data_IF_700667536382
#
_entry.id   IF_700667536382
#
_cell.length_a   1.000
_cell.length_b   1.000
_cell.length_c   1.000
_cell.angle_alpha   90.00
_cell.angle_beta   90.00
_cell.angle_gamma   90.00
#
_symmetry.space_group_name_H-M   'P 1'
#
loop_
_entity.id
_entity.type
_entity.pdbx_description
1 polymer ?
#
# COMPACT_ATOMS: atom_id res chain seq x y z
N UNK A 1 15.00 20.67 -0.74
CA UNK A 1 15.38 19.54 -1.59
C UNK A 1 13.78 18.98 -2.33
N UNK A 2 13.60 18.84 -2.89
CA UNK A 2 12.11 18.53 -3.61
C UNK A 2 13.07 17.17 -5.08
N UNK A 3 11.79 16.08 -4.88
CA UNK A 3 11.89 15.16 -5.56
C UNK A 3 10.81 15.40 -6.63
N UNK A 4 10.83 14.71 -8.07
CA UNK A 4 9.61 14.76 -9.19
C UNK A 4 9.11 13.65 -8.31
N UNK A 5 7.50 14.12 -8.47
CA UNK A 5 6.73 12.83 -7.95
C UNK A 5 5.79 12.53 -9.37
N UNK A 6 5.62 11.43 -9.99
CA UNK A 6 4.93 10.61 -10.98
C UNK A 6 3.30 9.81 -10.52
N UNK A 7 2.64 9.80 -11.26
CA UNK A 7 1.45 9.20 -11.03
C UNK A 7 1.69 8.27 -12.01
N UNK A 8 1.27 6.49 -12.02
CA UNK A 8 2.00 5.78 -13.30
C UNK A 8 1.00 4.66 -12.59
N UNK A 9 0.16 4.30 -13.76
CA UNK A 9 -0.48 2.69 -13.71
C UNK A 9 -0.27 1.77 -14.94
N UNK A 10 -0.10 0.55 -14.66
CA UNK A 10 -0.24 -0.23 -15.85
C UNK A 10 -1.08 -1.89 -15.66
N UNK A 11 -1.74 -2.32 -15.95
CA UNK A 11 -2.35 -3.79 -15.52
C UNK A 11 -1.07 -4.87 -15.26
N UNK A 12 0.12 -4.34 -15.50
CA UNK A 12 1.57 -5.40 -15.11
C UNK A 12 1.98 -5.10 -14.00
N UNK A 13 1.49 -4.09 -13.17
CA UNK A 13 1.83 -3.64 -11.96
C UNK A 13 0.62 -4.10 -10.87
N UNK A 14 -0.55 -3.91 -11.53
CA UNK A 14 -1.15 -5.37 -10.71
C UNK A 14 -1.44 -6.57 -11.00
N UNK A 15 -1.02 -7.11 -11.89
CA UNK A 15 -0.74 -8.80 -12.29
C UNK A 15 0.43 -8.94 -11.32
N UNK A 16 1.66 -8.27 -10.95
CA UNK A 16 2.65 -8.48 -10.28
C UNK A 16 2.44 -8.21 -8.50
N UNK A 17 1.91 -7.29 -8.35
CA UNK A 17 0.97 -7.18 -7.04
C UNK A 17 0.10 -8.30 -6.79
N UNK A 18 -0.41 -9.09 -7.58
CA UNK A 18 -1.74 -9.77 -7.29
C UNK A 18 -0.97 -11.20 -6.67
N UNK A 19 0.18 -11.53 -7.80
CA UNK A 19 0.86 -12.37 -7.28
C UNK A 19 2.13 -12.19 -5.88
N UNK A 20 2.25 -10.86 -5.73
CA UNK A 20 2.94 -10.06 -4.57
C UNK A 20 2.19 -11.11 -3.08
N UNK A 21 1.68 -10.31 -3.53
CA UNK A 21 0.14 -10.62 -2.58
C UNK A 21 -0.06 -12.17 -1.71
N UNK A 22 0.04 -12.57 -2.90
CA UNK A 22 -0.27 -14.27 -3.14
C UNK A 22 1.13 -15.38 -1.88
N UNK A 23 1.81 -14.37 -2.62
CA UNK A 23 3.79 -14.84 -1.97
C UNK A 23 3.46 -14.70 -0.97
N UNK A 24 2.97 -13.32 -0.24
CA UNK A 24 3.17 -12.61 1.26
C UNK A 24 2.36 -13.45 2.17
N UNK A 25 2.66 -14.47 2.71
CA UNK A 25 2.02 -15.48 3.16
C UNK A 25 1.58 -14.94 4.79
N UNK A 26 2.09 -14.12 5.38
CA UNK A 26 2.02 -12.98 6.65
C UNK A 26 0.95 -12.32 6.73
N UNK A 27 0.84 -11.77 5.54
CA UNK A 27 0.01 -10.99 5.04
C UNK A 27 -1.80 -11.20 4.99
N UNK A 28 -2.00 -12.73 4.35
CA UNK A 28 -3.53 -13.09 3.96
C UNK A 28 -4.18 -12.89 5.21
N UNK A 29 -3.98 -13.00 6.22
CA UNK A 29 -5.02 -12.19 7.01
C UNK A 29 -5.30 -10.86 7.81
N UNK A 30 -4.41 -10.14 7.00
CA UNK A 30 -4.29 -8.59 6.93
C UNK A 30 -5.02 -7.89 6.30
N UNK A 31 -4.88 -8.19 4.62
CA UNK A 31 -5.51 -8.17 3.69
C UNK A 31 -7.00 -7.50 3.30
N UNK A 32 -7.42 -6.56 2.76
CA UNK A 32 -8.85 -6.53 2.98
C UNK A 32 -9.28 -7.77 1.99
N UNK A 33 -9.02 -8.82 1.17
CA UNK A 33 -9.43 -9.60 0.55
C UNK A 33 -9.59 -10.40 1.16
N UNK A 34 -9.24 -10.96 2.51
CA UNK A 34 -9.08 -12.10 3.74
C UNK A 34 -8.49 -13.28 3.31
N UNK A 35 -8.30 -14.13 4.10
CA UNK A 35 -7.51 -15.59 4.07
C UNK A 35 -8.70 -16.47 2.80
N UNK A 36 -9.76 -15.94 2.74
CA UNK A 36 -10.72 -16.62 1.75
C UNK A 36 -10.17 -16.65 0.51
N UNK A 37 -9.80 -15.43 -0.04
CA UNK A 37 -9.24 -15.31 -1.22
C UNK A 37 -7.87 -16.16 -1.26
N UNK A 38 -6.90 -16.23 -0.24
CA UNK A 38 -5.68 -17.06 -0.65
C UNK A 38 -5.93 -17.93 -0.66
N UNK A 39 -7.12 -18.97 0.15
CA UNK A 39 -7.69 -20.24 -0.37
C UNK A 39 -8.01 -20.36 -1.62
N UNK A 40 -9.14 -19.69 -1.95
CA UNK A 40 -10.24 -20.03 -3.46
C UNK A 40 -8.67 -19.94 -4.03
N UNK A 41 -7.62 -19.38 -4.68
CA UNK A 41 -6.78 -19.00 -5.61
C UNK A 41 -6.11 -20.03 -5.50
N UNK A 42 -5.35 -20.68 -4.18
CA UNK A 42 -4.78 -21.88 -3.93
C UNK A 42 -5.20 -23.42 -4.25
N UNK A 43 -6.81 -23.36 -4.30
CA UNK A 43 -7.66 -23.88 -4.84
C UNK A 43 -7.35 -24.59 -6.30
N UNK A 44 -7.20 -23.71 -7.06
CA UNK A 44 -7.53 -23.39 -8.67
C UNK A 44 -5.91 -23.38 -9.36
N UNK A 45 -5.21 -23.55 -8.49
CA UNK A 45 -3.64 -23.48 -9.33
C UNK A 45 -3.61 -25.24 -9.17
N UNK A 46 -2.58 -25.57 -9.98
CA UNK A 46 -1.49 -26.80 -10.44
C UNK A 46 -1.28 -27.19 -8.81
N UNK A 47 -0.70 -28.35 -8.72
CA UNK A 47 0.31 -29.00 -7.65
C UNK A 47 1.84 -28.23 -7.48
N UNK A 48 1.77 -28.51 -9.19
CA UNK A 48 3.24 -28.14 -9.12
C UNK A 48 3.54 -26.67 -10.17
N UNK A 49 2.37 -26.05 -9.97
CA UNK A 49 2.35 -24.59 -9.81
C UNK A 49 2.50 -23.70 -8.24
N UNK A 50 1.56 -24.39 -7.52
CA UNK A 50 1.57 -23.95 -6.23
C UNK A 50 2.64 -24.47 -5.76
N UNK A 51 3.81 -25.74 -5.81
CA UNK A 51 4.75 -25.70 -5.19
C UNK A 51 5.99 -24.83 -5.25
N UNK A 52 5.73 -24.62 -6.41
CA UNK A 52 6.93 -23.21 -7.43
C UNK A 52 6.51 -22.24 -6.59
N UNK A 53 5.33 -21.11 -6.42
CA UNK A 53 4.94 -20.51 -5.80
C UNK A 53 5.81 -20.24 -4.09
N UNK A 54 5.61 -21.72 -3.55
CA UNK A 54 5.98 -21.89 -2.19
C UNK A 54 7.32 -21.19 -2.24
N UNK A 55 8.23 -22.39 -3.16
CA UNK A 55 9.67 -21.72 -3.14
C UNK A 55 9.95 -20.05 -3.77
N UNK A 56 9.03 -19.32 -3.98
CA UNK A 56 9.64 -18.41 -4.55
C UNK A 56 9.59 -17.80 -3.40
N UNK A 57 10.70 -16.95 -3.26
CA UNK A 57 10.92 -15.70 -2.39
C UNK A 57 10.50 -14.21 -2.81
N UNK A 58 10.10 -13.11 -1.93
CA UNK A 58 10.53 -12.01 -2.23
C UNK A 58 11.84 -11.53 -2.20
N UNK A 59 12.63 -11.44 -2.96
CA UNK A 59 13.92 -10.99 -2.56
C UNK A 59 14.56 -10.07 -3.63
N UNK A 60 15.89 -9.95 -4.30
CA UNK A 60 16.40 -9.02 -5.10
C UNK A 60 15.78 -9.04 -6.83
N UNK A 61 15.25 -10.35 -6.88
CA UNK A 61 14.94 -10.94 -8.22
C UNK A 61 13.07 -10.11 -8.48
N UNK A 62 13.08 -10.39 -7.47
CA UNK A 62 11.69 -9.75 -7.30
C UNK A 62 11.41 -8.50 -7.52
N UNK A 63 12.57 -7.66 -6.51
CA UNK A 63 12.76 -6.46 -6.33
C UNK A 63 12.87 -5.75 -8.07
N UNK A 64 13.96 -6.98 -9.11
CA UNK A 64 13.93 -5.73 -10.26
C UNK A 64 12.44 -6.36 -11.27
N UNK A 65 11.89 -6.99 -10.75
CA UNK A 65 10.62 -7.46 -11.63
C UNK A 65 9.61 -6.13 -11.81
N UNK A 66 9.51 -5.44 -10.58
CA UNK A 66 8.77 -4.45 -10.32
C UNK A 66 9.63 -3.35 -10.83
N UNK A 67 10.96 -2.71 -11.06
CA UNK A 67 11.86 -1.85 -12.01
C UNK A 67 11.43 -2.56 -13.45
N UNK A 68 11.42 -3.44 -13.70
CA UNK A 68 11.64 -3.89 -15.37
C UNK A 68 9.49 -3.40 -15.60
N UNK A 69 8.99 -3.78 -14.68
CA UNK A 69 7.43 -3.31 -15.23
C UNK A 69 7.30 -1.89 -15.70
N UNK A 70 8.08 -1.05 -14.81
CA UNK A 70 8.00 0.37 -14.53
C UNK A 70 8.49 0.78 -15.63
N UNK A 71 10.12 0.17 -16.33
CA UNK A 71 10.86 0.66 -17.16
C UNK A 71 10.30 0.17 -18.85
N UNK A 72 9.61 -0.71 -18.98
CA UNK A 72 8.63 -1.82 -20.04
C UNK A 72 7.70 -0.40 -20.72
N UNK A 73 8.19 -0.52 -22.52
CA UNK A 73 7.79 0.44 -22.94
C UNK A 73 6.36 0.11 -23.19
N UNK A 74 5.83 -1.21 -23.19
CA UNK A 74 4.23 -1.69 -23.34
C UNK A 74 3.78 -1.92 -22.06
N UNK A 75 3.27 -1.07 -21.52
CA UNK A 75 2.77 -0.98 -20.64
C UNK A 75 0.92 -1.47 -20.56
N UNK A 76 0.56 -0.81 -21.79
CA UNK A 76 -1.02 -1.06 -22.36
C UNK A 76 -1.94 -2.41 -21.69
N UNK A 77 -0.99 -3.51 -21.85
CA UNK A 77 -1.60 -4.68 -21.95
C UNK A 77 -0.43 -5.91 -21.21
N UNK A 78 -1.21 -6.98 -20.53
CA UNK A 78 -0.41 -7.65 -19.82
C UNK A 78 0.38 -9.20 -21.18
N UNK A 79 -0.55 -8.65 -21.98
CA UNK A 79 -0.07 -9.70 -23.09
C UNK A 79 0.99 -9.15 -23.91
N UNK A 80 0.98 -7.89 -23.92
CA UNK A 80 2.70 -7.16 -24.91
C UNK A 80 3.65 -7.25 -23.74
N UNK A 81 3.32 -7.01 -22.49
CA UNK A 81 3.93 -6.87 -21.80
C UNK A 81 5.05 -8.27 -21.95
N UNK A 82 4.39 -9.48 -21.33
CA UNK A 82 5.14 -10.99 -21.36
C UNK A 82 5.54 -10.86 -22.99
N UNK A 83 5.08 -11.00 -23.74
CA UNK A 83 5.63 -10.62 -25.24
C UNK A 83 7.30 -10.15 -25.30
N UNK A 84 7.03 -8.55 -24.90
CA UNK A 84 8.23 -7.94 -25.13
C UNK A 84 9.39 -8.69 -23.84
N UNK A 85 8.62 -9.02 -22.63
CA UNK A 85 9.68 -9.68 -21.58
C UNK A 85 10.33 -10.65 -22.40
N UNK A 86 10.02 -11.72 -22.87
CA UNK A 86 9.99 -12.80 -23.53
C UNK A 86 10.90 -12.91 -24.40
N UNK A 87 11.27 -11.89 -25.43
CA UNK A 87 11.80 -11.18 -26.76
C UNK A 87 13.47 -10.37 -25.98
N UNK A 88 13.11 -9.93 -24.88
CA UNK A 88 13.98 -9.14 -24.58
C UNK A 88 15.46 -9.70 -24.58
N UNK A 89 16.76 -9.83 -24.94
CA UNK A 89 18.34 -10.06 -24.93
C UNK A 89 19.01 -10.10 -23.65
N UNK A 90 19.96 -10.43 -23.23
CA UNK A 90 20.35 -10.25 -22.43
C UNK A 90 21.08 -8.82 -22.11
N UNK A 91 21.33 -8.34 -23.12
CA UNK A 91 22.25 -6.97 -23.48
C UNK A 91 21.02 -5.74 -23.34
N UNK A 92 19.59 -6.34 -24.08
CA UNK A 92 18.75 -4.88 -23.32
C UNK A 92 18.21 -4.83 -22.34
N UNK A 93 18.21 -6.79 -21.16
CA UNK A 93 17.83 -6.63 -19.92
C UNK A 93 18.95 -6.05 -18.98
N UNK A 94 19.71 -5.91 -19.68
CA UNK A 94 20.65 -4.85 -18.84
C UNK A 94 20.60 -3.77 -19.01
N UNK A 95 20.66 -3.42 -20.51
CA UNK A 95 20.69 -1.75 -20.59
C UNK A 95 19.65 -0.69 -20.18
N UNK A 96 18.05 -1.67 -19.95
CA UNK A 96 16.99 -1.09 -19.41
C UNK A 96 17.28 -0.90 -18.14
N UNK A 97 17.54 -1.45 -17.24
CA UNK A 97 18.48 -1.69 -15.64
C UNK A 97 19.11 -0.97 -14.92
N UNK A 98 20.44 -1.12 -15.60
CA UNK A 98 21.35 -0.54 -15.30
C UNK A 98 21.45 1.17 -15.13
N UNK A 99 21.10 1.88 -15.57
CA UNK A 99 20.49 3.21 -14.84
C UNK A 99 19.88 3.24 -13.44
N UNK A 100 19.38 2.47 -12.92
CA UNK A 100 19.16 2.64 -11.80
C UNK A 100 19.59 1.39 -10.83
N UNK A 101 20.04 0.34 -11.24
CA UNK A 101 20.34 -0.96 -10.54
C UNK A 101 22.20 -1.32 -10.95
N UNK A 102 22.58 -1.06 -9.76
CA UNK A 102 24.40 -1.64 -9.94
C UNK A 102 24.89 -3.12 -9.57
N UNK A 103 23.91 -3.60 -8.97
CA UNK A 103 23.93 -5.08 -8.95
C UNK A 103 22.93 -6.00 -9.33
N UNK A 104 23.12 -7.52 -10.50
CA UNK A 104 22.41 -8.03 -10.78
C UNK A 104 22.55 -9.50 -11.02
N UNK A 105 21.69 -10.69 -10.60
CA UNK A 105 21.91 -11.89 -10.51
C UNK A 105 23.07 -12.27 -11.26
N UNK A 106 23.65 -13.17 -10.86
CA UNK A 106 24.56 -14.03 -12.22
C UNK A 106 24.13 -14.79 -13.03
N UNK A 107 22.70 -15.65 -12.88
CA UNK A 107 22.20 -15.60 -14.47
C UNK A 107 20.93 -15.03 -14.17
N UNK A 108 21.06 -13.69 -14.83
CA UNK A 108 19.46 -12.83 -15.42
C UNK A 108 18.96 -13.40 -16.02
N UNK A 109 19.58 -13.96 -17.09
CA UNK A 109 18.83 -14.60 -18.22
C UNK A 109 17.43 -15.44 -17.69
N UNK A 110 17.92 -16.54 -16.96
CA UNK A 110 17.28 -17.39 -16.21
C UNK A 110 16.34 -17.12 -15.49
N UNK A 111 16.85 -15.99 -14.58
CA UNK A 111 15.80 -15.12 -13.85
C UNK A 111 14.62 -14.72 -14.23
N UNK A 112 14.89 -14.18 -15.88
CA UNK A 112 13.78 -13.27 -16.07
C UNK A 112 13.10 -14.45 -16.74
N UNK A 113 13.60 -15.76 -17.67
CA UNK A 113 12.41 -16.74 -17.96
C UNK A 113 11.96 -17.54 -16.71
N UNK A 114 12.43 -17.44 -15.96
CA UNK A 114 11.83 -17.75 -14.73
C UNK A 114 10.31 -16.89 -14.12
N UNK A 115 10.40 -16.14 -14.15
CA UNK A 115 9.53 -14.83 -13.90
C UNK A 115 8.79 -14.79 -14.73
N UNK A 116 8.86 -14.65 -16.33
CA UNK A 116 8.10 -15.10 -17.30
C UNK A 116 6.96 -15.90 -17.61
N UNK A 117 8.02 -17.15 -17.08
CA UNK A 117 6.88 -18.49 -16.99
C UNK A 117 6.02 -18.61 -15.63
N UNK A 118 6.18 -17.78 -14.39
CA UNK A 118 5.51 -17.98 -13.64
C UNK A 118 3.92 -16.48 -13.77
N UNK A 119 4.76 -15.42 -14.07
CA UNK A 119 3.70 -14.44 -14.99
C UNK A 119 2.28 -15.01 -15.76
N UNK A 120 3.07 -15.24 -16.56
CA UNK A 120 2.26 -15.81 -17.63
C UNK A 120 1.30 -17.54 -17.06
N UNK A 121 1.70 -17.80 -16.45
CA UNK A 121 0.63 -18.79 -15.53
C UNK A 121 0.24 -18.42 -14.68
N UNK A 122 0.72 -17.44 -13.93
CA UNK A 122 -0.53 -16.64 -12.80
C UNK A 122 -2.06 -15.75 -13.43
N UNK A 123 -1.23 -15.24 -14.65
CA UNK A 123 -2.27 -14.33 -15.52
C UNK A 123 -3.22 -15.65 -16.31
N UNK A 124 -2.94 -16.80 -16.54
CA UNK A 124 -3.63 -17.53 -17.30
C UNK A 124 -4.85 -18.56 -16.54
N UNK A 125 -4.41 -18.65 -14.83
CA UNK A 125 -4.83 -18.99 -13.83
C UNK A 125 -5.56 -18.08 -13.21
N UNK A 126 -5.45 -16.81 -12.84
CA UNK A 126 -6.30 -15.73 -12.07
C UNK A 126 -6.24 -14.47 -12.51
N UNK A 127 -4.70 -13.88 -12.45
CA UNK A 127 -5.32 -12.72 -13.17
C UNK A 127 -6.24 -11.69 -14.44
N UNK A 128 -6.34 -12.59 -15.48
CA UNK A 128 -7.33 -12.67 -16.44
C UNK A 128 -8.77 -12.42 -16.30
N UNK A 129 -8.85 -13.19 -15.00
CA UNK A 129 -10.26 -13.86 -14.46
C UNK A 129 -10.79 -12.64 -13.58
N UNK A 130 -10.26 -11.56 -13.17
CA UNK A 130 -10.13 -10.68 -11.89
C UNK A 130 -11.01 -9.64 -12.61
N UNK A 131 -12.23 -9.19 -12.20
CA UNK A 131 -13.12 -8.28 -12.27
C UNK A 131 -12.37 -7.02 -13.19
N UNK A 132 -12.83 -6.80 -14.66
CA UNK A 132 -12.16 -5.80 -15.60
C UNK A 132 -12.38 -4.60 -14.46
N UNK A 133 -13.31 -4.55 -13.91
CA UNK A 133 -13.64 -2.86 -13.12
C UNK A 133 -12.44 -2.48 -12.22
N UNK A 134 -11.88 -3.32 -11.70
CA UNK A 134 -10.63 -3.07 -10.62
C UNK A 134 -9.38 -2.25 -11.68
N UNK A 135 -9.15 -2.94 -12.82
CA UNK A 135 -7.89 -2.45 -13.30
C UNK A 135 -8.48 -0.67 -14.21
N UNK A 136 -9.58 -0.74 -14.87
CA UNK A 136 -10.35 0.31 -14.87
C UNK A 136 -9.96 1.58 -14.21
N UNK A 137 -11.08 0.90 -12.78
CA UNK A 137 -10.82 2.21 -11.35
C UNK A 137 -9.39 2.11 -11.32
N UNK A 138 -8.16 1.48 -10.83
CA UNK A 138 -6.67 1.58 -10.42
C UNK A 138 -6.58 2.68 -11.73
N UNK A 139 -6.39 2.55 -12.89
CA UNK A 139 -6.17 3.56 -14.00
C UNK A 139 -6.89 4.58 -13.94
N UNK A 140 -8.26 4.71 -14.15
CA UNK A 140 -8.83 6.37 -13.29
C UNK A 140 -8.13 6.81 -11.91
N UNK A 141 -8.19 6.37 -11.37
CA UNK A 141 -7.31 6.88 -9.59
C UNK A 141 -5.88 7.25 -10.14
N UNK A 142 -5.26 6.54 -10.71
CA UNK A 142 -3.67 7.28 -11.02
C UNK A 142 -3.84 8.52 -12.01
N UNK A 143 -5.08 8.43 -13.07
CA UNK A 143 -5.49 9.72 -13.88
C UNK A 143 -5.94 10.46 -13.35
N UNK A 144 -6.63 10.68 -12.84
CA UNK A 144 -7.40 11.50 -11.65
C UNK A 144 -6.73 12.45 -11.07
N UNK A 145 -6.02 11.36 -10.09
CA UNK A 145 -4.65 12.21 -9.13
C UNK A 145 -3.61 13.00 -9.70
N UNK A 146 -3.18 12.82 -10.81
CA UNK A 146 -2.18 13.26 -11.53
C UNK A 146 -2.67 14.56 -11.84
N UNK A 147 -3.54 14.94 -12.13
CA UNK A 147 -4.39 16.48 -12.02
C UNK A 147 -4.74 17.60 -10.52
N UNK A 148 -4.08 15.96 -9.58
CA UNK A 148 -4.29 17.05 -7.91
C UNK A 148 -3.12 18.31 -7.76
N UNK A 149 -3.89 19.28 -7.91
CA UNK A 149 -3.34 20.95 -7.94
C UNK A 149 -1.74 21.03 -7.33
N UNK A 150 -1.86 22.07 -6.96
CA UNK A 150 -0.53 22.87 -6.69
C UNK A 150 0.24 22.13 -5.14
N UNK A 151 0.01 20.76 -4.96
CA UNK A 151 0.95 20.55 -3.86
C UNK A 151 2.27 19.95 -3.42
N UNK A 152 2.63 20.31 -3.01
CA UNK A 152 4.78 20.07 -2.97
C UNK A 152 4.60 18.49 -2.68
N UNK A 153 5.18 17.54 -3.68
CA UNK A 153 5.44 16.46 -3.92
C UNK A 153 5.32 15.70 -2.54
N UNK A 154 5.87 15.90 -1.60
CA UNK A 154 6.15 15.31 -0.16
C UNK A 154 4.96 15.05 -0.21
N UNK A 155 3.79 16.65 0.51
CA UNK A 155 2.90 16.37 1.09
C UNK A 155 1.49 15.70 0.21
N UNK A 156 1.71 15.75 -1.32
CA UNK A 156 0.88 14.95 -2.30
C UNK A 156 1.24 13.39 -1.94
N UNK A 157 2.10 12.93 -2.01
CA UNK A 157 2.40 11.44 -1.69
C UNK A 157 2.41 11.28 -0.54
N UNK A 158 2.73 11.99 0.67
CA UNK A 158 1.64 11.29 2.17
C UNK A 158 0.47 10.97 2.04
N UNK A 159 -0.46 12.10 1.17
CA UNK A 159 -1.98 12.14 1.53
C UNK A 159 -2.53 10.78 0.43
N UNK A 160 -1.54 10.61 -0.43
CA UNK A 160 -2.15 9.45 -1.51
C UNK A 160 -1.59 8.31 -0.90
N UNK A 161 -0.62 7.97 -0.11
CA UNK A 161 -0.07 6.56 0.39
C UNK A 161 -0.78 6.56 1.65
N UNK A 162 -1.70 7.05 2.05
CA UNK A 162 -2.00 7.42 3.28
C UNK A 162 -1.46 7.20 4.59
N UNK A 163 0.15 8.17 4.48
CA UNK A 163 1.17 8.87 5.93
C UNK A 163 2.31 8.66 5.31
N UNK A 164 2.46 7.89 4.28
CA UNK A 164 4.16 7.73 3.98
C UNK A 164 4.97 9.31 3.15
N UNK A 165 5.61 9.35 4.44
CA UNK A 165 6.60 10.45 4.40
C UNK A 165 7.53 9.91 3.53
N UNK A 166 8.48 9.99 2.37
CA UNK A 166 9.20 9.91 1.44
C UNK A 166 10.21 11.15 1.94
N UNK A 167 11.20 10.99 2.77
CA UNK A 167 12.16 12.20 2.99
C UNK A 167 12.88 12.55 1.73
N UNK A 168 13.20 13.87 1.13
CA UNK A 168 13.70 13.82 -0.21
C UNK A 168 15.01 14.29 1.06
N UNK A 169 16.06 12.99 0.92
CA UNK A 169 17.03 12.96 1.24
C UNK A 169 18.23 11.81 0.90
N UNK A 170 19.35 11.88 0.99
CA UNK A 170 20.12 10.17 0.36
C UNK A 170 19.79 10.36 -1.43
N UNK A 171 19.63 11.49 -1.91
CA UNK A 171 19.75 11.34 -3.65
C UNK A 171 18.54 11.20 -3.99
N UNK A 172 17.66 10.93 -3.57
CA UNK A 172 15.85 10.76 -3.98
C UNK A 172 15.93 11.99 -5.33
N UNK A 173 15.45 11.73 -6.35
CA UNK A 173 15.41 12.59 -7.49
C UNK A 173 14.03 12.32 -7.66
N UNK A 174 13.23 10.93 -7.85
CA UNK A 174 12.00 10.72 -8.35
C UNK A 174 11.71 9.87 -7.34
N UNK A 175 9.75 9.41 -7.17
CA UNK A 175 9.01 9.30 -6.59
C UNK A 175 7.92 8.73 -7.39
N UNK A 176 7.44 7.36 -7.90
CA UNK A 176 6.46 7.08 -8.55
C UNK A 176 5.67 6.43 -7.35
N UNK A 177 4.28 6.51 -7.57
CA UNK A 177 3.27 6.23 -6.62
C UNK A 177 2.17 5.21 -7.76
N UNK A 178 1.92 4.17 -7.41
CA UNK A 178 1.26 3.42 -8.28
C UNK A 178 0.14 2.89 -7.46
N UNK A 179 -1.06 3.42 -8.04
CA UNK A 179 -2.40 2.50 -7.15
C UNK A 179 -2.47 1.14 -7.29
N UNK A 180 -2.94 0.00 -6.13
CA UNK A 180 -3.35 -1.31 -6.38
C UNK A 180 -4.49 -1.58 -5.49
N UNK A 181 -5.20 -2.96 -5.74
CA UNK A 181 -6.10 -3.44 -5.10
C UNK A 181 -5.63 -4.76 -4.13
N UNK A 182 -5.12 -5.53 -4.28
CA UNK A 182 -4.46 -6.55 -4.20
C UNK A 182 -4.36 -6.92 -2.50
N UNK A 183 -2.28 -5.85 -2.63
CA UNK A 183 -2.27 -5.66 -1.45
C UNK A 183 -3.26 -5.09 -0.22
N UNK A 184 -4.14 -4.38 -0.57
CA UNK A 184 -4.78 -3.15 0.57
C UNK A 184 -4.55 -4.10 1.64
N UNK A 185 -4.55 -3.45 2.94
CA UNK A 185 -4.26 -1.77 3.40
C UNK A 185 -2.94 -1.46 3.30
N UNK A 186 -2.39 -2.14 2.91
CA UNK A 186 -0.84 -1.97 2.79
C UNK A 186 0.44 -1.63 1.59
N UNK A 187 1.14 -0.93 1.47
CA UNK A 187 1.89 -0.09 0.77
C UNK A 187 3.39 -0.93 0.47
N UNK A 188 3.62 -1.26 -0.94
CA UNK A 188 4.97 -2.00 -0.87
C UNK A 188 5.57 -0.67 -1.93
N UNK A 189 6.65 -0.42 -1.09
CA UNK A 189 8.34 0.28 -1.84
C UNK A 189 9.38 -0.45 -1.99
N UNK A 190 9.81 0.11 -3.24
CA UNK A 190 11.51 -0.50 -3.34
C UNK A 190 11.82 0.88 -3.99
N UNK A 191 13.72 1.24 -3.51
CA UNK A 191 14.24 2.11 -3.95
C UNK A 191 15.72 1.82 -5.27
N UNK A 192 15.36 2.31 -6.15
CA UNK A 192 16.72 2.33 -6.68
C UNK A 192 17.43 3.11 -7.18
N UNK A 193 18.94 3.42 -6.63
CA UNK A 193 19.37 4.88 -6.99
C UNK A 193 18.55 5.91 -5.97
N UNK A 194 18.52 7.07 -7.07
CA UNK A 194 17.74 7.98 -7.20
C UNK A 194 16.06 7.76 -7.67
N UNK A 195 15.69 6.36 -8.09
CA UNK A 195 14.34 6.10 -7.83
C UNK A 195 13.73 5.41 -7.17
N UNK A 196 12.62 6.04 -6.34
CA UNK A 196 11.57 5.33 -5.42
C UNK A 196 10.22 4.88 -6.25
N UNK A 197 9.75 3.31 -6.25
CA UNK A 197 8.52 2.75 -6.99
C UNK A 197 7.94 2.90 -5.48
N UNK A 198 6.37 3.27 -5.26
CA UNK A 198 5.49 2.98 -4.01
C UNK A 198 4.43 2.44 -5.00
N UNK A 199 4.06 1.03 -4.61
CA UNK A 199 2.68 0.63 -4.75
C UNK A 199 2.07 0.88 -3.39
N UNK A 200 0.78 1.83 -3.60
CA UNK A 200 0.02 2.38 -2.62
C UNK A 200 -1.22 1.60 -2.58
N UNK A 201 -2.04 1.71 -1.40
CA UNK A 201 -3.03 0.63 -1.47
C UNK A 201 -4.54 2.00 -1.72
N UNK A 202 -5.33 1.53 -2.95
CA UNK A 202 -5.89 2.80 -3.49
C UNK A 202 -7.29 2.19 -2.80
N UNK A 203 -8.44 3.26 -2.78
CA UNK A 203 -9.32 3.04 -2.03
C UNK A 203 -10.84 2.45 -2.56
N UNK A 204 -10.68 1.20 -3.29
CA UNK A 204 -11.39 0.68 -4.08
C UNK A 204 -11.72 -0.53 -3.23
N UNK A 205 -13.05 -0.24 -2.37
CA UNK A 205 -13.67 -1.18 -1.66
C UNK A 205 -13.93 -2.82 -2.14
N UNK A 206 -13.63 -4.31 -1.81
CA UNK A 206 -14.56 -5.27 -2.00
C UNK A 206 -15.86 -5.39 -2.04
N UNK A 207 -16.35 -5.26 -3.30
CA UNK A 207 -18.11 -5.44 -3.19
C UNK A 207 -18.67 -6.08 -2.08
N UNK A 208 -19.26 -5.49 -1.00
CA UNK A 208 -19.76 -5.63 0.23
C UNK A 208 -21.54 -5.81 -0.60
N UNK A 209 -22.15 -6.81 -0.40
CA UNK A 209 -23.90 -7.19 -0.43
C UNK A 209 -24.60 -6.66 0.48
N UNK A 210 -24.04 -6.32 1.53
CA UNK A 210 -24.74 -5.50 2.71
C UNK A 210 -24.43 -3.81 2.05
N UNK A 211 -26.27 -3.09 1.76
CA UNK A 211 -26.19 -1.48 2.22
C UNK A 211 -25.73 -1.30 3.23
N UNK A 212 -25.95 -1.54 4.53
CA UNK A 212 -25.67 -1.34 5.77
C UNK A 212 -24.29 -1.52 6.15
N UNK A 213 -23.28 -2.03 5.87
CA UNK A 213 -21.76 -2.09 6.30
C UNK A 213 -21.37 -0.63 6.36
N UNK A 214 -20.37 -0.27 7.39
CA UNK A 214 -19.56 0.60 7.31
C UNK A 214 -18.19 0.22 6.09
N UNK A 215 -18.17 1.53 5.64
CA UNK A 215 -16.66 1.28 4.80
C UNK A 215 -15.44 0.40 5.50
N UNK A 216 -15.05 -0.76 4.89
CA UNK A 216 -13.62 -0.96 5.44
C UNK A 216 -12.79 0.09 5.90
N UNK A 217 -12.63 1.27 5.68
CA UNK A 217 -11.78 2.13 5.84
C UNK A 217 -12.49 2.67 7.35
N UNK A 218 -13.44 3.30 7.14
CA UNK A 218 -14.04 4.47 8.55
C UNK A 218 -14.07 2.39 9.47
N UNK A 219 -14.52 1.57 9.63
CA UNK A 219 -14.44 0.60 10.29
C UNK A 219 -12.53 0.27 11.09
N UNK A 220 -11.86 0.19 9.91
CA UNK A 220 -10.44 0.24 10.62
C UNK A 220 -10.33 1.25 11.64
N UNK A 221 -10.58 2.14 10.98
CA UNK A 221 -10.07 3.63 11.89
C UNK A 221 -10.79 3.38 13.20
N UNK A 222 -11.69 3.11 13.43
CA UNK A 222 -12.64 3.24 14.61
C UNK A 222 -11.99 2.02 15.29
N UNK A 223 -12.00 0.58 14.67
CA UNK A 223 -11.34 -0.43 15.09
C UNK A 223 -9.94 0.03 15.34
N UNK A 224 -9.23 0.53 14.93
CA UNK A 224 -7.79 1.28 15.59
C UNK A 224 -7.65 2.00 16.92
N UNK A 225 -8.41 2.62 17.28
CA UNK A 225 -8.90 3.44 18.29
C UNK A 225 -9.45 3.24 19.33
N UNK A 226 -10.10 1.57 19.36
CA UNK A 226 -10.96 1.02 20.61
C UNK A 226 -9.69 0.17 21.31
N UNK A 227 -7.96 0.06 21.10
CA UNK A 227 -7.50 -0.17 22.02
C UNK A 227 -6.39 0.46 22.54
N UNK A 228 -6.02 0.41 23.69
CA UNK A 228 -5.64 1.50 25.16
C UNK A 228 -4.10 1.73 25.02
N UNK A 229 -3.49 0.69 24.21
CA UNK A 229 -1.91 1.01 24.02
C UNK A 229 -1.42 1.30 22.66
N UNK A 230 -3.06 1.69 21.87
CA UNK A 230 -3.23 2.57 20.79
C UNK A 230 -2.86 3.64 20.47
N UNK A 231 -3.63 4.27 21.81
CA UNK A 231 -4.13 5.54 21.91
C UNK A 231 -3.30 5.89 22.93
N UNK A 232 -2.61 5.13 23.66
CA UNK A 232 -1.04 5.40 24.18
C UNK A 232 0.22 6.13 23.14
N UNK A 233 0.02 4.89 22.10
CA UNK A 233 0.79 5.29 20.79
C UNK A 233 0.75 6.74 20.53
N UNK A 234 -0.78 6.94 20.07
CA UNK A 234 -0.57 8.24 19.22
C UNK A 234 -0.94 9.43 20.43
N UNK A 235 -0.70 9.62 21.39
CA UNK A 235 -0.39 10.45 22.55
C UNK A 235 1.07 10.65 22.78
N UNK A 236 2.01 9.26 22.18
CA UNK A 236 3.69 9.53 22.92
C UNK A 236 4.11 10.46 21.33
N UNK A 237 3.19 10.26 20.16
CA UNK A 237 3.64 10.61 18.91
C UNK A 237 3.33 11.63 18.60
N UNK A 238 2.27 12.45 19.47
CA UNK A 238 1.82 13.98 19.05
C UNK A 238 2.65 15.16 19.30
N UNK A 239 3.87 15.15 19.69
CA UNK A 239 4.57 16.30 20.03
C UNK A 239 6.25 15.84 18.87
N UNK A 240 6.60 14.85 18.75
CA UNK A 240 7.60 14.84 17.65
C UNK A 240 7.86 13.61 17.01
N UNK A 241 8.47 13.28 16.11
CA UNK A 241 8.40 11.79 15.54
C UNK A 241 9.37 11.00 15.97
N UNK A 242 9.18 10.04 16.55
CA UNK A 242 9.67 8.37 17.20
C UNK A 242 10.00 7.44 16.18
N UNK A 243 11.08 6.61 16.40
CA UNK A 243 11.48 5.31 16.36
C UNK A 243 10.55 4.69 16.43
N UNK A 244 10.95 3.46 16.15
CA UNK A 244 9.96 1.96 16.52
C UNK A 244 10.62 1.64 17.70
N UNK A 245 12.28 1.95 18.32
CA UNK A 245 12.30 0.87 19.63
C UNK A 245 12.02 2.08 20.77
N UNK A 246 11.80 3.28 20.09
CA UNK A 246 11.23 4.18 21.57
C UNK A 246 10.13 4.44 21.67
N UNK A 247 8.96 4.22 20.88
CA UNK A 247 7.73 3.46 20.92
C UNK A 247 8.02 1.84 21.87
N UNK A 248 8.55 0.91 21.48
CA UNK A 248 8.69 0.02 22.27
C UNK A 248 9.03 -0.03 23.81
N UNK A 249 10.00 0.55 24.01
CA UNK A 249 10.31 1.50 25.37
C UNK A 249 9.43 1.97 25.80
N UNK A 250 8.61 2.97 25.57
CA UNK A 250 7.38 3.96 26.08
C UNK A 250 6.09 2.82 26.39
N UNK A 251 5.62 1.93 25.18
CA UNK A 251 4.75 0.81 26.16
C UNK A 251 5.26 -0.27 27.03
N UNK A 252 6.49 -0.20 27.06
CA UNK A 252 6.78 -1.40 27.78
C UNK A 252 6.62 -2.64 27.48
N UNK A 253 6.00 -3.16 26.38
CA UNK A 253 5.68 -4.30 26.22
C UNK A 253 6.57 -4.87 25.00
N UNK A 254 5.85 -6.53 24.48
CA UNK A 254 6.77 -7.04 23.77
C UNK A 254 7.28 -6.33 22.16
N UNK A 255 8.19 -6.37 21.13
CA UNK A 255 8.45 -6.09 19.97
C UNK A 255 7.53 -6.09 19.08
N UNK A 256 7.05 -7.81 19.31
CA UNK A 256 5.92 -8.16 18.06
C UNK A 256 4.74 -7.38 18.63
N UNK A 257 4.13 -7.35 19.52
CA UNK A 257 2.85 -6.60 19.92
C UNK A 257 2.45 -5.10 19.77
N UNK A 258 4.07 -4.40 19.87
CA UNK A 258 3.74 -3.03 19.79
C UNK A 258 4.27 -2.90 18.11
N UNK A 259 4.75 -3.85 17.52
CA UNK A 259 4.50 -4.08 15.83
C UNK A 259 3.49 -4.26 15.00
N UNK A 260 2.58 -4.61 15.90
CA UNK A 260 1.09 -5.12 15.64
C UNK A 260 0.24 -3.88 15.26
N UNK A 261 0.46 -3.35 16.69
CA UNK A 261 -0.13 -1.72 17.41
C UNK A 261 -0.06 -1.15 16.32
N UNK A 262 1.44 -0.64 15.80
CA UNK A 262 2.00 0.40 14.73
C UNK A 262 1.76 -0.14 13.22
N UNK A 263 1.65 -1.57 13.03
CA UNK A 263 0.70 -1.63 11.81
C UNK A 263 -0.77 -1.35 11.54
N UNK A 264 -2.04 -1.76 12.45
CA UNK A 264 -3.41 -1.33 12.84
C UNK A 264 -2.81 0.36 12.78
N UNK A 265 -2.39 0.91 13.50
CA UNK A 265 -2.62 2.58 13.32
C UNK A 265 -2.01 2.84 11.54
N UNK A 266 -0.99 2.24 11.48
CA UNK A 266 -0.53 2.62 9.95
C UNK A 266 -1.86 2.30 8.39
N UNK A 267 -1.98 1.08 8.65
CA UNK A 267 -3.31 0.87 7.78
C UNK A 267 -4.57 2.00 8.30
N UNK A 268 -5.19 2.60 9.32
CA UNK A 268 -5.88 2.99 9.43
C UNK A 268 -5.14 4.91 9.00
N UNK A 269 -3.60 4.92 8.75
CA UNK A 269 -3.72 6.47 8.17
C UNK A 269 -3.76 7.40 9.85
N UNK A 270 -3.31 6.60 10.59
CA UNK A 270 -3.30 7.49 11.61
C UNK A 270 -2.09 8.33 12.11
N UNK A 271 -0.91 7.14 11.10
CA UNK A 271 0.22 7.63 11.46
C UNK A 271 1.24 8.22 10.27
N UNK A 272 1.90 9.13 10.21
CA UNK A 272 2.33 9.44 9.35
C UNK A 272 4.00 8.59 9.81
N UNK A 273 4.40 8.23 8.64
CA UNK A 273 5.16 6.47 8.63
C UNK A 273 6.88 7.55 7.55
N UNK A 274 7.84 8.05 8.16
CA UNK A 274 9.42 8.73 7.74
C UNK A 274 9.79 7.81 7.08
N UNK A 275 9.73 7.49 5.41
CA UNK A 275 10.92 7.00 4.90
C UNK A 275 12.46 7.00 4.78
N UNK A 276 13.02 6.61 4.59
CA UNK A 276 14.23 7.31 3.92
C UNK A 276 15.18 5.46 3.36
N UNK A 277 15.57 6.28 1.96
CA UNK A 277 15.75 5.49 1.32
C UNK A 277 14.33 3.77 1.45
N UNK A 278 14.63 2.92 1.67
CA UNK A 278 14.22 1.88 1.79
C UNK A 278 13.41 1.29 3.32
N UNK A 279 14.22 2.33 4.18
CA UNK A 279 13.98 1.99 5.51
C UNK A 279 12.67 2.76 6.59
N UNK A 280 12.21 2.71 7.23
CA UNK A 280 11.03 3.61 8.10
C UNK A 280 12.10 3.76 8.88
N UNK A 281 12.11 4.86 9.10
CA UNK A 281 12.89 5.55 10.16
C UNK A 281 12.37 6.36 11.11
N UNK A 282 11.52 7.07 11.54
CA UNK A 282 10.54 7.48 12.16
C UNK A 282 8.84 7.39 12.22
N UNK A 283 7.96 7.61 13.25
CA UNK A 283 6.69 7.88 13.08
C UNK A 283 6.22 8.89 13.59
N UNK A 284 5.69 9.84 13.11
CA UNK A 284 4.25 10.97 13.53
C UNK A 284 2.93 10.53 13.31
N UNK A 285 2.13 11.26 14.88
CA UNK A 285 0.89 11.82 14.92
C UNK A 285 0.40 11.98 13.67
N UNK A 286 -0.86 11.75 12.80
CA UNK A 286 -1.19 12.08 11.43
C UNK A 286 -2.84 12.82 11.84
N UNK A 287 -2.40 14.25 12.04
CA UNK A 287 -3.54 14.92 12.96
C UNK A 287 -4.81 15.15 11.67
N UNK A 288 -5.06 15.51 10.89
CA UNK A 288 -5.62 15.41 9.59
C UNK A 288 -6.66 14.50 9.57
N UNK A 289 -6.18 13.13 9.69
CA UNK A 289 -6.73 12.19 10.28
C UNK A 289 -7.78 11.60 11.42
N UNK A 290 -7.18 12.25 12.03
CA UNK A 290 -8.35 12.26 13.42
C UNK A 290 -9.31 13.11 13.38
N UNK A 291 -9.31 14.41 12.64
CA UNK A 291 -10.14 15.45 12.17
C UNK A 291 -11.12 14.80 11.32
N UNK A 292 -11.05 13.74 10.50
CA UNK A 292 -12.06 13.37 9.52
C UNK A 292 -12.56 12.31 10.24
N UNK A 293 -12.54 11.84 11.72
CA UNK A 293 -13.27 10.86 12.31
C UNK A 293 -15.04 11.02 12.42
N UNK A 294 -15.06 12.09 12.30
CA UNK A 294 -16.38 13.09 12.63
C UNK A 294 -17.04 12.86 11.44
N UNK A 295 -16.44 13.82 10.65
CA UNK A 295 -17.02 13.26 9.25
C UNK A 295 -17.24 12.01 8.38
N UNK A 296 -16.36 11.14 8.62
CA UNK A 296 -16.59 9.73 8.24
C UNK A 296 -18.05 8.76 8.86
N UNK A 297 -17.76 9.52 9.89
CA UNK A 297 -19.17 8.65 11.18
C UNK A 297 -21.11 9.64 11.20
N UNK A 298 -20.44 10.56 10.53
CA UNK A 298 -21.57 11.47 9.56
C UNK A 298 -22.03 11.07 8.38
N UNK A 299 -21.16 10.76 7.64
CA UNK A 299 -21.30 10.83 6.21
C UNK A 299 -22.25 8.73 6.27
N UNK A 300 -21.60 7.68 7.08
CA UNK A 300 -22.31 6.76 7.45
C UNK A 300 -23.64 6.45 7.66
N UNK A 301 -23.65 7.29 8.84
CA UNK A 301 -24.88 7.84 9.77
C UNK A 301 -26.10 8.34 9.00
N UNK A 302 -25.96 8.95 7.81
CA UNK A 302 -26.31 10.00 6.94
C UNK A 302 -27.00 11.05 7.78
N UNK A 303 -26.36 11.94 8.00
CA UNK A 303 -26.01 12.74 9.47
C UNK A 303 -25.80 14.14 8.79
N UNK A 304 -26.06 15.27 8.80
CA UNK A 304 -26.02 16.28 8.18
C UNK A 304 -25.29 17.10 9.50
N UNK A 305 -23.94 17.69 9.78
CA UNK A 305 -23.36 18.06 10.70
C UNK A 305 -23.81 19.61 10.67
N UNK A 306 -24.31 20.14 9.97
CA UNK A 306 -24.93 21.36 10.30
C UNK A 306 -26.07 21.55 10.88
N UNK A 307 -26.83 20.35 11.21
CA UNK A 307 -28.08 19.92 12.00
C UNK A 307 -28.08 19.60 13.76
N UNK A 308 -26.71 19.61 13.76
CA UNK A 308 -26.21 19.17 15.15
C UNK A 308 -25.49 20.62 15.85
N UNK A 309 -25.85 21.85 15.18
CA UNK A 309 -25.72 22.93 16.43
C UNK A 309 -26.95 23.30 17.90
N UNK A 310 -26.58 21.80 18.67
CA UNK A 310 -27.08 22.36 20.23
C UNK A 310 -26.43 22.68 20.32
N UNK A 311 -26.77 23.83 20.79
CA UNK A 311 -25.79 25.09 21.93
C UNK A 311 -25.23 24.57 23.37
N UNK A 312 -24.13 24.05 23.41
CA UNK A 312 -23.33 22.92 24.42
C UNK A 312 -23.98 23.59 25.77
N UNK A 313 -24.66 24.61 25.93
CA UNK A 313 -24.61 25.56 27.09
C UNK A 313 -26.05 25.48 28.03
N UNK A 314 -26.49 23.92 27.75
CA UNK A 314 -28.37 23.88 28.78
C UNK A 314 -27.99 22.21 29.27
N UNK A 315 -26.76 21.60 29.42
CA UNK A 315 -26.67 20.93 30.12
C UNK A 315 -25.78 20.82 31.32
N UNK A 316 -26.00 21.34 32.54
CA UNK A 316 -25.38 20.99 33.67
C UNK A 316 -26.02 22.61 34.72
N UNK A 317 -26.84 22.47 34.91
CA UNK A 317 -27.51 22.98 36.41
C UNK A 317 -27.37 21.81 37.05
N UNK A 318 -26.60 21.65 38.50
CA UNK A 318 -27.17 20.51 39.21
C UNK A 318 -28.10 21.09 40.23
N UNK A 319 -29.25 20.05 39.94
CA UNK A 319 -30.75 20.57 40.58
C UNK A 319 -29.75 20.45 42.20
N UNK A 320 -29.31 21.21 43.22
CA UNK A 320 -29.37 20.78 44.74
C UNK A 320 -30.70 20.54 45.17
N UNK A 321 -31.07 19.37 45.30
CA UNK A 321 -32.43 19.07 46.54
C UNK A 321 -32.19 18.41 47.29
N UNK A 322 -31.29 18.45 48.45
CA UNK A 322 -31.73 17.53 49.50
C UNK A 322 -31.56 16.10 50.04
#
# INVERSE_FOLDING_TARGET
>A
MSYQLELSFSPVNELINSLHTFLCKSWHKRIDLGPAWTQNVHASLSPEFADQLEQTGIDLEWKLLHLLAYVSPNKNSVEDYLLWMRKLTLGELFAVLSPYVQTFPEDFGAVRDRQHRMLSEWNEVYFKHIDPGIVTALRAEAEEKTGWGEFEAYEKAAALTNGFCFEPVNGLEKLVLIPHYHFQPGNIFYSYGSLTICQYASRIEPHSEEEDEPSLHLYRLLRSLSEKSRLRILHFLRSEPRTFIEVVRHLGISKGITHDHIFNLRCAGLLNVHVVGETVSTYSLRVERIQQIEQGLFDYLGMNPSLLSIPVNEMVEPSNEC
#
